data_IF_631761853323
#
_entry.id   IF_631761853323
#
_cell.length_a   1.000
_cell.length_b   1.000
_cell.length_c   1.000
_cell.angle_alpha   90.00
_cell.angle_beta   90.00
_cell.angle_gamma   90.00
#
_symmetry.space_group_name_H-M   'P 1'
#
loop_
_entity.id
_entity.type
_entity.pdbx_description
1 polymer ?
#
# COMPACT_ATOMS: atom_id res chain seq x y z
N UNK A 1 46.78 8.58 -2.75
CA UNK A 1 45.90 7.35 -2.84
C UNK A 1 44.51 7.91 -1.50
N UNK A 2 44.34 8.86 -1.21
CA UNK A 2 42.96 9.27 -0.67
C UNK A 2 41.82 9.76 -1.90
N UNK A 3 42.05 9.65 -3.07
CA UNK A 3 41.21 9.73 -4.37
C UNK A 3 40.58 8.10 -4.29
N UNK A 4 41.24 7.26 -4.34
CA UNK A 4 40.57 5.87 -4.22
C UNK A 4 39.98 5.57 -3.10
N UNK A 5 39.93 6.21 -1.91
CA UNK A 5 38.52 6.13 -0.93
C UNK A 5 37.24 7.05 -1.46
N UNK A 6 37.41 8.38 -1.86
CA UNK A 6 36.06 8.98 -1.97
C UNK A 6 35.47 8.44 -3.21
N UNK A 7 36.26 7.20 -4.64
CA UNK A 7 35.77 7.06 -5.65
C UNK A 7 34.76 5.55 -4.83
N UNK A 8 35.43 4.81 -3.78
CA UNK A 8 34.66 3.70 -3.07
C UNK A 8 33.50 4.44 -2.03
N UNK A 9 33.70 5.28 -1.70
CA UNK A 9 32.44 5.83 -1.25
C UNK A 9 31.46 6.44 -1.65
N UNK A 10 32.02 7.25 -2.88
CA UNK A 10 30.45 7.47 -4.37
C UNK A 10 30.08 6.31 -4.61
N UNK A 11 30.97 5.31 -4.87
CA UNK A 11 30.72 3.99 -6.19
C UNK A 11 29.52 3.47 -4.62
N UNK A 12 29.55 3.29 -3.41
CA UNK A 12 28.63 2.47 -2.47
C UNK A 12 27.23 3.16 -2.29
N UNK A 13 27.50 4.33 -2.59
CA UNK A 13 25.98 5.37 -2.39
C UNK A 13 25.71 4.71 -3.73
N UNK A 14 25.70 4.65 -4.97
CA UNK A 14 25.36 4.61 -6.20
C UNK A 14 24.87 2.54 -6.04
N UNK A 15 24.95 2.07 -5.33
CA UNK A 15 24.90 0.10 -5.08
C UNK A 15 23.42 0.38 -3.83
N UNK A 16 23.37 1.63 -2.96
CA UNK A 16 22.31 1.29 -2.48
C UNK A 16 20.63 2.01 -2.89
N UNK A 17 20.83 2.46 -4.15
CA UNK A 17 19.93 3.17 -4.90
C UNK A 17 19.19 1.92 -5.31
N UNK A 18 19.43 0.63 -5.38
CA UNK A 18 18.92 -0.58 -5.78
C UNK A 18 18.81 -1.68 -5.15
N UNK A 19 18.85 -1.09 -3.63
CA UNK A 19 18.14 -1.69 -2.38
C UNK A 19 16.37 -0.87 -2.26
N UNK A 20 16.29 -0.34 -3.34
CA UNK A 20 14.26 -0.48 -3.40
C UNK A 20 14.08 -1.94 -3.76
N UNK A 21 14.36 -2.73 -2.67
CA UNK A 21 13.89 -3.99 -2.51
C UNK A 21 12.34 -3.54 -1.61
N UNK A 22 11.59 -2.80 -2.42
CA UNK A 22 10.01 -2.85 -2.02
C UNK A 22 8.87 -3.33 -2.63
N UNK A 23 9.25 -4.85 -1.80
CA UNK A 23 7.71 -5.71 -1.64
C UNK A 23 7.02 -4.77 -0.74
N UNK A 24 6.76 -3.74 -0.93
CA UNK A 24 6.42 -2.99 0.32
C UNK A 24 5.76 -1.58 -0.31
N UNK A 25 4.83 -1.32 -0.90
CA UNK A 25 3.99 -0.24 -2.07
C UNK A 25 3.80 0.44 -0.70
N UNK A 26 5.03 1.65 -1.18
CA UNK A 26 4.87 3.02 -0.35
C UNK A 26 3.81 3.71 -0.36
N UNK A 27 3.03 4.15 0.57
CA UNK A 27 2.26 4.97 1.11
C UNK A 27 2.00 6.01 0.12
N UNK A 28 1.24 6.14 -0.83
CA UNK A 28 0.98 6.67 -2.14
C UNK A 28 -0.65 6.88 -1.63
N UNK A 29 -1.32 7.53 -0.69
CA UNK A 29 -2.31 8.24 -0.26
C UNK A 29 -3.58 7.39 -0.77
N UNK A 30 -3.55 6.07 -1.14
CA UNK A 30 -4.46 4.84 -1.50
C UNK A 30 -4.31 3.93 -0.45
N UNK A 31 -5.27 3.08 0.06
CA UNK A 31 -5.28 1.86 0.54
C UNK A 31 -4.37 1.03 0.33
N UNK A 32 -3.97 -0.12 1.01
CA UNK A 32 -2.73 -1.10 0.21
C UNK A 32 -3.25 -2.40 -0.40
N UNK A 33 -2.75 -2.67 -1.34
CA UNK A 33 -3.76 -3.89 -2.57
C UNK A 33 -4.38 -4.75 -2.18
N UNK A 34 -4.36 -4.76 -0.69
CA UNK A 34 -5.46 -5.77 -0.10
C UNK A 34 -6.19 -5.50 0.71
N UNK A 35 -6.59 -4.16 0.56
CA UNK A 35 -7.39 -3.29 1.25
C UNK A 35 -8.46 -2.35 0.48
N UNK A 36 -9.27 -2.32 0.81
CA UNK A 36 -10.78 -1.48 0.51
C UNK A 36 -10.81 -0.18 0.37
N UNK A 37 -10.79 0.30 0.42
CA UNK A 37 -11.29 2.34 0.43
C UNK A 37 -12.61 2.38 0.39
N UNK A 38 -12.86 2.62 1.97
CA UNK A 38 -14.31 3.38 2.33
C UNK A 38 -14.60 4.92 1.61
N UNK A 39 -16.01 4.62 1.65
CA UNK A 39 -16.63 6.17 1.56
C UNK A 39 -16.17 7.63 2.26
N UNK A 40 -15.92 6.55 3.74
CA UNK A 40 -15.49 7.73 4.17
C UNK A 40 -13.63 7.80 4.40
N UNK A 41 -12.87 7.26 3.49
CA UNK A 41 -11.65 7.06 3.43
C UNK A 41 -10.71 6.41 4.52
N UNK A 42 -11.62 5.51 4.97
CA UNK A 42 -10.85 4.50 5.99
C UNK A 42 -10.44 3.57 4.83
N UNK A 43 -9.76 2.78 5.15
CA UNK A 43 -9.28 1.45 4.17
C UNK A 43 -9.41 0.25 5.69
N UNK A 44 -9.69 -0.92 4.89
CA UNK A 44 -10.40 -2.04 5.91
C UNK A 44 -9.79 -3.25 5.58
N UNK A 45 -9.64 -4.35 5.19
CA UNK A 45 -8.95 -5.38 4.69
C UNK A 45 -10.39 -5.96 3.58
N UNK A 46 -9.70 -6.19 2.60
CA UNK A 46 -11.02 -6.66 1.41
C UNK A 46 -11.53 -8.01 1.95
N UNK A 47 -11.13 -9.09 2.79
CA UNK A 47 -11.64 -9.78 3.37
C UNK A 47 -13.35 -9.75 4.13
N UNK A 48 -13.09 -8.28 4.30
CA UNK A 48 -14.12 -7.60 5.16
C UNK A 48 -15.43 -7.10 4.45
N UNK A 49 -15.01 -7.00 2.90
CA UNK A 49 -15.64 -6.06 2.11
C UNK A 49 -16.69 -7.79 1.92
N UNK A 50 -18.97 -6.90 2.28
CA UNK A 50 -19.41 -8.04 2.21
C UNK A 50 -19.87 -8.82 3.11
N UNK A 51 -19.20 -9.18 4.20
CA UNK A 51 -18.74 -10.14 5.32
C UNK A 51 -20.26 -10.19 5.82
N UNK A 52 -21.28 -8.85 6.06
CA UNK A 52 -22.42 -8.90 6.71
C UNK A 52 -22.46 -8.08 8.58
N UNK A 53 -21.08 -7.20 8.02
CA UNK A 53 -20.75 -6.49 9.51
C UNK A 53 -20.33 -4.78 8.58
N UNK A 54 -20.35 -3.75 9.63
CA UNK A 54 -19.90 -2.45 9.26
C UNK A 54 -18.75 -2.22 9.96
N UNK A 55 -17.83 -2.62 9.28
CA UNK A 55 -16.49 -2.38 9.48
C UNK A 55 -15.55 -1.08 8.98
N UNK A 56 -16.18 -0.43 8.06
CA UNK A 56 -16.10 1.30 7.62
C UNK A 56 -16.63 2.11 8.15
N UNK A 57 -17.82 1.97 9.15
CA UNK A 57 -18.11 2.66 10.24
C UNK A 57 -19.66 3.29 9.49
N UNK A 58 -19.55 3.23 8.18
CA UNK A 58 -20.12 4.21 7.49
C UNK A 58 -21.33 3.31 6.69
N UNK A 59 -20.97 2.14 6.32
CA UNK A 59 -21.48 1.19 5.66
C UNK A 59 -21.23 1.02 4.39
N UNK A 60 -20.18 1.30 3.90
CA UNK A 60 -19.76 1.61 2.59
C UNK A 60 -19.13 0.51 1.81
N UNK A 61 -18.78 -0.67 3.51
CA UNK A 61 -18.17 -2.14 2.52
C UNK A 61 -19.46 -3.03 2.49
N UNK A 62 -20.63 -2.80 2.78
CA UNK A 62 -21.90 -3.61 3.22
C UNK A 62 -22.87 -2.84 1.92
N UNK A 63 -22.62 -1.80 1.21
CA UNK A 63 -23.60 -1.34 0.46
C UNK A 63 -23.93 -2.72 -0.52
N UNK A 64 -25.13 -2.63 -0.80
CA UNK A 64 -25.66 -3.56 -1.44
C UNK A 64 -25.21 -3.59 -3.39
N UNK A 65 -25.61 -2.56 -3.68
CA UNK A 65 -24.66 -2.13 -4.41
C UNK A 65 -23.56 -2.42 -5.61
N UNK A 66 -22.78 -1.88 -4.63
CA UNK A 66 -20.62 -2.05 -4.62
C UNK A 66 -20.61 -3.68 -4.25
N UNK A 67 -21.69 -4.49 -3.77
CA UNK A 67 -21.02 -5.66 -3.66
C UNK A 67 -21.65 -6.71 -4.55
N UNK A 68 -23.08 -6.60 -5.19
CA UNK A 68 -23.16 -6.95 -6.08
C UNK A 68 -22.32 -6.86 -7.50
N UNK A 69 -21.64 -6.03 -7.39
CA UNK A 69 -20.18 -6.04 -8.71
C UNK A 69 -19.41 -7.19 -8.97
N UNK A 70 -19.65 -7.98 -7.77
CA UNK A 70 -18.35 -9.18 -7.64
C UNK A 70 -18.58 -10.07 -8.82
N UNK A 71 -20.10 -10.83 -9.09
CA UNK A 71 -20.57 -11.60 -9.89
C UNK A 71 -20.10 -11.76 -11.34
#
# INVERSE_FOLDING_TARGET
MWWLILFCVFYVKSIAVLASNTTGIESANVCSVKQFQCANKRCIPITWVCEGENDCGDNSDEDIEECKKGE
#
